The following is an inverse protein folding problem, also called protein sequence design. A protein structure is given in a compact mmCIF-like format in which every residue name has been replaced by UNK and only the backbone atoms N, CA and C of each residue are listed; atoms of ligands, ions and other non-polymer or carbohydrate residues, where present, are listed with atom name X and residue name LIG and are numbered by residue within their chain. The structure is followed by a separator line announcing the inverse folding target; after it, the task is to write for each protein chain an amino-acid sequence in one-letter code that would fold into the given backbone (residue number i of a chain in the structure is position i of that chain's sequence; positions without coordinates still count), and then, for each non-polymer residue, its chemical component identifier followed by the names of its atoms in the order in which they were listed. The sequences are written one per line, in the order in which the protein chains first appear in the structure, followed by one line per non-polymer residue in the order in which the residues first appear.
data_IF_541522169117
#
_entry.id   IF_541522169117
#
_cell.length_a   1.000
_cell.length_b   1.000
_cell.length_c   1.000
_cell.angle_alpha   90.00
_cell.angle_beta   90.00
_cell.angle_gamma   90.00
#
_symmetry.space_group_name_H-M   'P 1'
#
loop_
_entity.id
_entity.type
_entity.pdbx_description
1 polymer ?
#
# COMPACT_ATOMS: atom_id res chain seq x y z
N UNK A 1 -14.96 47.13 10.39
CA UNK A 1 -16.02 46.06 9.90
C UNK A 1 -15.68 44.45 9.31
N UNK A 2 -15.83 43.37 9.87
CA UNK A 2 -16.94 42.76 10.22
C UNK A 2 -17.45 42.61 9.11
N UNK A 3 -17.21 41.21 8.13
CA UNK A 3 -18.65 39.73 9.09
C UNK A 3 -17.61 38.73 8.37
N UNK A 4 -17.56 38.14 9.46
CA UNK A 4 -17.32 36.81 9.43
C UNK A 4 -18.63 35.45 8.78
N UNK A 5 -18.31 34.83 7.71
CA UNK A 5 -19.28 33.71 7.39
C UNK A 5 -18.95 32.46 8.08
N UNK A 6 -19.65 32.28 9.45
CA UNK A 6 -19.89 30.99 9.99
C UNK A 6 -20.45 30.18 9.29
N UNK A 7 -20.11 28.50 9.13
CA UNK A 7 -20.95 27.55 8.93
C UNK A 7 -20.64 26.52 9.64
N UNK A 8 -21.53 26.20 10.66
CA UNK A 8 -20.99 25.00 11.56
C UNK A 8 -22.31 23.67 11.66
N UNK A 9 -22.11 22.91 10.98
CA UNK A 9 -22.69 21.53 10.85
C UNK A 9 -21.40 20.51 10.66
N UNK A 10 -21.21 19.32 11.66
CA UNK A 10 -21.92 19.28 12.93
C UNK A 10 -21.88 17.31 12.15
N UNK A 11 -21.15 16.66 12.89
CA UNK A 11 -21.47 15.32 12.99
C UNK A 11 -21.53 13.69 11.49
N UNK A 12 -20.68 13.26 11.41
CA UNK A 12 -20.63 11.78 11.83
C UNK A 12 -19.75 11.05 10.99
N UNK A 13 -18.72 10.77 11.89
CA UNK A 13 -17.96 8.59 11.49
C UNK A 13 -16.69 9.16 10.54
N UNK A 14 -15.22 9.46 10.91
CA UNK A 14 -14.66 9.27 10.63
C UNK A 14 -14.34 7.42 10.33
N UNK A 15 -14.28 6.85 8.64
CA UNK A 15 -13.37 5.62 8.84
C UNK A 15 -12.08 5.79 7.88
N UNK A 16 -11.12 6.24 8.56
CA UNK A 16 -9.99 5.50 8.36
C UNK A 16 -9.71 4.07 7.89
N UNK A 17 -9.82 3.71 6.60
CA UNK A 17 -9.87 2.70 6.76
C UNK A 17 -8.25 1.79 6.59
N UNK A 18 -8.42 1.23 8.10
CA UNK A 18 -7.34 0.62 8.46
C UNK A 18 -7.32 -1.12 7.96
N UNK A 19 -6.17 -1.27 7.19
CA UNK A 19 -5.72 -2.53 6.84
C UNK A 19 -5.49 -2.24 5.54
N UNK A 20 -4.61 -1.97 4.24
CA UNK A 20 -4.24 -2.54 3.37
C UNK A 20 -3.18 -4.08 3.47
N UNK A 21 -4.16 -5.26 3.64
CA UNK A 21 -3.42 -6.80 4.19
C UNK A 21 -3.55 -7.53 2.81
N UNK A 22 -1.97 -8.12 2.53
CA UNK A 22 -1.60 -8.16 0.97
C UNK A 22 -2.72 -9.51 0.27
N UNK A 23 -3.08 -9.14 -0.75
CA UNK A 23 -3.31 -9.90 -1.67
C UNK A 23 -2.32 -11.27 -1.69
N UNK A 24 -2.62 -12.37 -1.37
CA UNK A 24 -1.91 -13.40 -1.83
C UNK A 24 -2.98 -13.87 -2.89
N UNK A 25 -2.57 -14.79 -4.25
CA UNK A 25 -3.50 -15.50 -4.91
C UNK A 25 -4.80 -16.29 -4.29
N UNK A 26 -5.32 -15.49 -3.81
CA UNK A 26 -6.48 -16.71 -2.98
C UNK A 26 -7.97 -15.73 -2.88
N UNK A 27 -8.83 -15.67 -4.05
CA UNK A 27 -9.89 -15.01 -3.69
C UNK A 27 -10.49 -13.88 -2.67
N UNK A 28 -10.40 -12.89 -3.22
CA UNK A 28 -10.42 -11.40 -2.23
C UNK A 28 -12.01 -11.85 -1.61
N UNK A 29 -13.02 -12.83 -1.74
CA UNK A 29 -14.21 -13.26 -1.44
C UNK A 29 -14.22 -14.47 -0.83
N UNK A 30 -12.81 -15.07 0.21
CA UNK A 30 -12.99 -16.25 0.61
C UNK A 30 -14.07 -15.74 2.04
N UNK A 31 -15.16 -16.15 1.86
CA UNK A 31 -16.14 -15.99 3.12
C UNK A 31 -15.87 -16.35 4.19
N UNK A 32 -14.88 -17.36 4.53
CA UNK A 32 -14.32 -18.17 5.74
C UNK A 32 -12.99 -16.87 6.35
N UNK A 33 -12.06 -16.59 5.62
CA UNK A 33 -11.80 -15.28 5.44
C UNK A 33 -11.89 -14.06 5.94
N UNK A 34 -13.32 -14.15 5.74
CA UNK A 34 -14.34 -12.54 6.18
C UNK A 34 -14.98 -12.97 7.61
N UNK A 35 -14.88 -14.27 7.68
CA UNK A 35 -15.71 -14.60 9.31
C UNK A 35 -14.96 -14.48 10.00
N UNK A 36 -13.46 -15.01 10.06
CA UNK A 36 -12.39 -15.29 11.01
C UNK A 36 -12.12 -13.82 11.25
N UNK A 37 -11.80 -12.89 10.28
CA UNK A 37 -11.12 -11.53 10.64
C UNK A 37 -12.17 -10.63 11.38
N UNK A 38 -13.51 -10.99 11.08
CA UNK A 38 -14.68 -9.91 11.64
C UNK A 38 -15.16 -10.73 13.03
N UNK A 39 -14.52 -11.83 13.37
CA UNK A 39 -14.34 -12.94 14.94
C UNK A 39 -13.22 -11.27 15.20
N UNK A 40 -12.33 -11.40 14.48
CA UNK A 40 -11.22 -11.27 14.99
C UNK A 40 -11.66 -9.40 15.27
N UNK A 41 -12.34 -8.90 15.07
CA UNK A 41 -12.49 -7.60 15.31
C UNK A 41 -14.05 -7.52 16.30
N UNK A 42 -14.58 -8.23 16.34
CA UNK A 42 -15.87 -8.13 16.93
C UNK A 42 -15.95 -9.08 18.51
N UNK A 43 -14.57 -9.68 18.90
CA UNK A 43 -14.83 -10.46 20.03
C UNK A 43 -13.90 -9.48 20.48
N UNK A 44 -14.20 -9.20 21.89
CA UNK A 44 -13.60 -8.86 22.63
C UNK A 44 -12.87 -9.75 24.29
N UNK A 45 -11.89 -9.40 24.62
CA UNK A 45 -11.19 -9.64 25.26
C UNK A 45 -10.45 -9.21 26.45
N UNK A 46 -10.67 -9.33 27.58
CA UNK A 46 -9.76 -9.02 29.13
C UNK A 46 -8.95 -10.25 29.56
N UNK A 47 -8.03 -10.02 29.53
CA UNK A 47 -6.84 -11.17 30.52
C UNK A 47 -5.71 -9.79 31.34
N UNK A 48 -5.32 -10.71 32.40
CA UNK A 48 -4.21 -10.28 33.18
C UNK A 48 -3.08 -11.40 32.58
N UNK A 49 -2.40 -11.72 32.46
CA UNK A 49 -1.22 -12.54 32.31
C UNK A 49 -0.15 -12.56 32.72
N UNK A 50 0.27 -13.10 34.03
CA UNK A 50 1.50 -12.72 34.45
C UNK A 50 2.36 -13.63 34.33
N UNK A 51 3.52 -13.67 33.69
CA UNK A 51 4.55 -14.67 33.39
C UNK A 51 4.24 -16.17 32.57
N UNK A 52 3.21 -15.80 31.99
CA UNK A 52 2.39 -17.16 31.12
C UNK A 52 3.39 -17.09 29.37
N UNK A 53 3.73 -18.71 29.02
CA UNK A 53 4.33 -18.70 27.82
C UNK A 53 3.30 -18.59 26.91
N UNK A 54 3.86 -17.89 25.67
CA UNK A 54 2.79 -17.87 24.01
C UNK A 54 2.38 -18.82 24.15
N UNK A 55 2.76 -19.84 24.33
CA UNK A 55 1.94 -21.44 24.01
C UNK A 55 0.33 -21.44 24.95
N UNK A 56 0.82 -20.96 26.53
CA UNK A 56 -0.62 -21.16 27.24
C UNK A 56 -1.48 -20.08 26.92
N UNK A 57 -0.82 -18.44 26.34
CA UNK A 57 -1.33 -17.75 25.86
C UNK A 57 -2.34 -18.09 24.55
N UNK A 58 -1.72 -18.39 23.90
CA UNK A 58 -2.25 -18.78 22.42
C UNK A 58 -3.69 -19.90 22.20
N UNK A 59 -3.31 -21.15 23.60
CA UNK A 59 -4.26 -22.07 23.54
C UNK A 59 -5.45 -21.40 24.73
N UNK A 60 -5.06 -20.25 25.06
CA UNK A 60 -6.69 -19.76 26.16
C UNK A 60 -7.29 -18.69 24.80
N UNK A 61 -6.66 -17.86 24.11
CA UNK A 61 -7.16 -17.38 22.84
C UNK A 61 -7.51 -18.32 22.06
N UNK A 62 -7.76 -19.49 21.49
CA UNK A 62 -7.88 -20.34 21.33
C UNK A 62 -9.59 -20.58 21.08
N UNK A 63 -9.14 -20.97 22.64
CA UNK A 63 -10.96 -21.61 23.41
C UNK A 63 -11.65 -20.67 23.59
N UNK A 64 -11.27 -19.42 23.89
CA UNK A 64 -11.97 -18.19 24.00
C UNK A 64 -12.88 -17.66 22.92
N UNK A 65 -11.68 -18.13 21.76
CA UNK A 65 -12.53 -17.23 20.05
C UNK A 65 -12.81 -18.05 19.31
N UNK A 66 -12.69 -19.86 19.54
CA UNK A 66 -13.08 -20.47 18.80
C UNK A 66 -12.34 -20.26 17.22
N UNK A 67 -11.42 -19.74 17.59
CA UNK A 67 -10.54 -19.76 15.90
C UNK A 67 -9.26 -20.94 16.40
N UNK A 68 -8.90 -21.44 15.23
CA UNK A 68 -8.15 -22.07 14.97
C UNK A 68 -6.78 -21.37 14.81
N UNK A 69 -6.23 -21.30 15.87
CA UNK A 69 -4.51 -20.33 16.26
C UNK A 69 -2.96 -21.09 16.14
N UNK A 70 -2.38 -21.62 15.22
CA UNK A 70 -1.24 -22.13 15.04
C UNK A 70 -0.34 -21.44 15.46
N UNK A 71 1.00 -21.89 15.86
CA UNK A 71 2.32 -21.18 15.91
C UNK A 71 3.13 -22.09 15.00
N UNK A 72 3.61 -21.35 14.03
CA UNK A 72 5.07 -22.20 12.90
C UNK A 72 6.06 -22.37 13.99
N UNK A 73 6.86 -23.35 13.60
CA UNK A 73 7.95 -23.86 14.84
C UNK A 73 9.30 -22.91 14.32
N UNK A 74 8.89 -22.19 12.79
CA UNK A 74 10.31 -20.82 13.54
C UNK A 74 10.13 -19.59 14.36
N UNK A 75 8.65 -19.43 14.46
CA UNK A 75 8.36 -18.61 15.42
C UNK A 75 8.60 -19.20 17.06
N UNK A 76 8.13 -20.56 17.11
CA UNK A 76 8.99 -21.16 18.37
C UNK A 76 10.35 -20.95 18.78
N UNK A 77 11.06 -21.79 17.78
CA UNK A 77 12.71 -21.58 17.87
C UNK A 77 13.16 -20.20 18.39
N UNK A 78 12.23 -19.11 17.46
CA UNK A 78 12.83 -17.57 17.48
C UNK A 78 12.46 -17.04 19.35
N UNK A 79 11.50 -17.76 19.67
CA UNK A 79 10.94 -17.41 21.23
C UNK A 79 12.28 -18.18 21.92
N UNK A 80 12.80 -19.11 21.84
CA UNK A 80 13.43 -20.25 22.93
C UNK A 80 12.82 -20.02 23.98
N UNK A 81 13.89 -19.63 25.12
CA UNK A 81 13.52 -19.50 26.34
C UNK A 81 12.67 -18.11 27.07
N UNK A 82 12.55 -17.14 26.22
CA UNK A 82 12.13 -16.10 26.07
C UNK A 82 10.84 -15.78 25.97
N UNK A 83 9.86 -17.38 26.53
CA UNK A 83 8.35 -16.90 26.25
C UNK A 83 7.45 -16.44 26.83
N UNK A 84 8.35 -16.42 28.09
CA UNK A 84 7.02 -15.87 29.05
C UNK A 84 6.74 -14.14 28.22
N UNK A 85 5.43 -13.47 29.04
CA UNK A 85 4.52 -12.79 28.86
C UNK A 85 3.79 -12.14 29.69
N UNK A 86 4.36 -10.93 30.38
CA UNK A 86 3.72 -10.53 31.64
C UNK A 86 2.69 -9.11 30.72
N UNK A 87 1.53 -9.02 30.69
CA UNK A 87 0.31 -8.30 30.30
C UNK A 87 -1.22 -8.07 30.62
N UNK A 88 -1.13 -6.97 30.76
CA UNK A 88 -3.01 -6.68 31.17
C UNK A 88 -3.44 -6.22 30.19
N UNK A 89 -4.78 -6.40 29.64
CA UNK A 89 -5.16 -5.85 28.74
C UNK A 89 -6.85 -5.93 29.02
N UNK A 90 -7.73 -4.61 28.88
CA UNK A 90 -9.51 -4.91 29.23
C UNK A 90 -9.93 -4.09 28.25
N UNK A 91 -11.36 -5.25 27.92
CA UNK A 91 -12.03 -4.52 27.13
C UNK A 91 -11.68 -4.36 25.50
N UNK A 92 -10.45 -4.74 24.78
CA UNK A 92 -9.79 -5.06 23.48
C UNK A 92 -10.19 -5.66 22.42
N UNK A 93 -10.56 -5.49 21.62
CA UNK A 93 -10.50 -6.82 20.49
C UNK A 93 -9.65 -7.33 20.51
N UNK A 94 -9.68 -8.58 19.77
CA UNK A 94 -8.91 -10.32 19.76
C UNK A 94 -7.76 -9.51 18.77
N UNK A 95 -7.87 -9.22 17.44
CA UNK A 95 -7.24 -8.71 16.75
C UNK A 95 -6.08 -7.63 17.07
N UNK A 96 -6.85 -6.90 17.96
CA UNK A 96 -5.38 -5.97 18.77
C UNK A 96 -4.83 -6.13 19.68
N UNK A 97 -5.13 -7.45 20.66
CA UNK A 97 -4.94 -8.00 21.29
C UNK A 97 -3.84 -8.67 21.42
N UNK A 98 -3.97 -9.56 20.02
CA UNK A 98 -2.97 -10.48 19.27
C UNK A 98 -1.99 -10.05 18.72
N UNK A 99 -2.00 -8.53 18.01
CA UNK A 99 -0.72 -7.10 17.48
C UNK A 99 0.18 -7.30 18.50
N UNK A 100 -0.40 -6.89 19.58
CA UNK A 100 -0.09 -6.56 20.91
C UNK A 100 0.90 -7.60 21.40
N UNK A 101 0.41 -8.70 21.87
CA UNK A 101 0.96 -9.47 22.31
C UNK A 101 2.35 -9.98 21.27
N UNK A 102 2.06 -10.03 19.99
CA UNK A 102 2.98 -10.49 18.86
C UNK A 102 3.84 -9.64 18.76
N UNK A 103 3.80 -8.57 18.86
CA UNK A 103 4.47 -7.16 18.65
C UNK A 103 5.75 -6.72 19.48
N UNK A 104 5.61 -7.78 20.73
CA UNK A 104 6.63 -7.57 21.71
C UNK A 104 7.46 -8.30 21.36
N UNK A 105 7.42 -9.41 20.47
CA UNK A 105 8.02 -10.58 20.28
C UNK A 105 8.70 -10.26 19.06
N UNK A 106 8.30 -9.88 18.04
CA UNK A 106 9.03 -9.36 16.43
C UNK A 106 8.28 -10.57 15.49
N UNK A 107 6.78 -11.25 16.21
CA UNK A 107 5.87 -12.18 15.54
C UNK A 107 5.10 -11.48 15.14
N UNK A 108 4.30 -11.84 14.01
CA UNK A 108 3.05 -11.31 13.69
C UNK A 108 1.69 -12.17 13.29
N UNK A 109 0.70 -12.14 13.10
CA UNK A 109 0.04 -13.59 12.90
C UNK A 109 -0.83 -13.38 10.93
N UNK A 110 -0.73 -14.14 10.14
CA UNK A 110 -0.87 -14.74 9.15
C UNK A 110 -2.16 -15.31 8.53
N UNK A 111 -3.09 -15.34 7.58
CA UNK A 111 -3.94 -16.02 7.37
C UNK A 111 -3.47 -17.18 6.41
N UNK A 112 -3.64 -18.55 6.50
CA UNK A 112 -3.58 -19.38 5.62
C UNK A 112 -4.00 -20.85 5.88
N UNK A 113 -4.22 -21.31 4.89
CA UNK A 113 -5.16 -22.51 4.68
C UNK A 113 -6.33 -22.29 5.46
N UNK A 114 -7.08 -21.79 6.05
CA UNK A 114 -8.14 -21.81 6.94
C UNK A 114 -7.96 -21.38 8.32
N UNK A 115 -6.34 -21.14 8.87
CA UNK A 115 -5.96 -21.18 9.97
C UNK A 115 -4.98 -19.63 10.44
N UNK A 116 -4.90 -19.24 11.45
CA UNK A 116 -4.57 -18.27 12.31
C UNK A 116 -2.93 -18.82 12.57
N UNK A 117 -2.15 -18.43 11.60
CA UNK A 117 -0.68 -18.99 11.22
C UNK A 117 0.73 -17.75 12.24
N UNK A 118 0.85 -17.92 13.16
CA UNK A 118 1.96 -17.62 13.83
C UNK A 118 2.88 -17.55 13.24
N UNK A 119 3.66 -16.37 13.16
CA UNK A 119 5.08 -16.58 12.24
C UNK A 119 6.42 -15.13 12.47
N UNK A 120 7.69 -15.63 12.25
CA UNK A 120 8.37 -14.67 12.68
C UNK A 120 8.36 -13.36 11.15
N UNK A 121 8.17 -12.18 11.92
CA UNK A 121 7.51 -10.74 11.11
C UNK A 121 8.70 -10.85 10.03
N UNK A 122 9.68 -11.42 10.47
CA UNK A 122 10.96 -11.16 8.88
C UNK A 122 10.39 -12.29 7.83
N UNK A 123 9.84 -13.17 7.99
CA UNK A 123 9.24 -14.74 7.46
C UNK A 123 7.89 -14.03 6.89
N UNK A 124 7.20 -13.10 7.53
CA UNK A 124 5.63 -12.64 6.52
C UNK A 124 6.32 -11.45 5.45
N UNK A 125 7.15 -10.64 6.15
CA UNK A 125 7.89 -9.42 5.28
C UNK A 125 8.26 -9.95 3.89
N UNK A 126 8.92 -11.31 4.31
CA UNK A 126 9.59 -11.93 2.80
C UNK A 126 8.50 -12.52 2.04
N UNK A 127 7.06 -12.18 2.12
CA UNK A 127 6.22 -12.84 1.43
C UNK A 127 5.30 -11.75 0.44
N UNK A 128 6.21 -12.41 -0.45
CA UNK A 128 5.93 -11.21 -2.44
C UNK A 128 4.46 -12.01 -2.28
N UNK A 129 3.27 -11.00 -3.18
CA UNK A 129 2.33 -11.42 -3.64
C UNK A 129 2.07 -10.36 -4.91
N UNK A 130 1.83 -10.56 -6.06
CA UNK A 130 1.69 -10.63 -7.23
C UNK A 130 -0.09 -9.62 -6.68
N UNK A 131 -0.32 -8.46 -7.40
CA UNK A 131 -1.58 -7.68 -7.43
C UNK A 131 -1.33 -6.39 -8.85
N UNK A 132 -2.30 -6.61 -9.05
CA UNK A 132 -2.22 -6.21 -10.52
C UNK A 132 -3.13 -4.83 -10.16
N UNK A 133 -2.78 -3.74 -10.61
CA UNK A 133 -3.86 -2.34 -10.45
C UNK A 133 -4.15 -1.95 -11.75
N UNK A 134 -5.14 -1.59 -11.98
CA UNK A 134 -5.68 -0.92 -13.04
C UNK A 134 -5.18 0.88 -12.91
N UNK A 135 -4.40 1.07 -14.04
CA UNK A 135 -4.11 2.69 -13.91
C UNK A 135 -4.18 3.23 -15.00
N UNK A 136 -5.28 2.74 -16.31
CA UNK A 136 -5.60 3.41 -17.49
C UNK A 136 -6.14 4.81 -17.49
N UNK A 137 -6.53 5.18 -16.05
CA UNK A 137 -6.90 6.28 -15.80
C UNK A 137 -6.23 7.28 -15.89
N UNK A 138 -5.16 7.00 -15.54
CA UNK A 138 -3.49 7.78 -15.35
C UNK A 138 -2.95 8.13 -16.28
N UNK A 139 -3.17 7.16 -17.33
CA UNK A 139 -2.71 6.85 -19.07
C UNK A 139 -3.30 8.02 -20.00
N UNK A 140 -4.40 8.22 -19.46
CA UNK A 140 -5.61 8.78 -20.59
C UNK A 140 -4.80 10.30 -20.34
N UNK A 141 -4.38 10.39 -21.99
CA UNK A 141 -3.86 11.89 -22.15
C UNK A 141 -4.85 13.02 -22.48
N UNK A 142 -5.06 13.97 -21.36
CA UNK A 142 -5.14 15.28 -21.73
C UNK A 142 -4.23 15.80 -23.24
N UNK A 143 -4.75 15.42 -24.14
CA UNK A 143 -3.47 16.06 -25.12
C UNK A 143 -3.85 17.76 -25.18
N UNK A 144 -3.17 17.88 -24.66
CA UNK A 144 -2.53 19.54 -24.09
C UNK A 144 -1.93 19.56 -25.75
N UNK A 145 -3.07 20.38 -26.84
CA UNK A 145 -2.13 20.80 -27.90
C UNK A 145 -1.68 21.76 -28.11
N UNK A 146 -0.28 21.92 -27.55
CA UNK A 146 0.37 23.76 -27.66
C UNK A 146 0.31 23.94 -29.20
N UNK A 147 0.11 25.31 -29.29
CA UNK A 147 -0.18 25.42 -30.82
C UNK A 147 1.54 26.27 -31.32
N UNK A 148 1.95 25.46 -32.59
CA UNK A 148 3.38 26.20 -33.13
C UNK A 148 3.69 27.27 -32.86
N UNK A 149 4.80 27.11 -32.36
CA UNK A 149 5.32 28.77 -32.21
C UNK A 149 5.75 29.27 -33.55
N UNK A 150 5.16 30.86 -33.75
CA UNK A 150 5.66 31.46 -34.69
C UNK A 150 6.91 32.34 -34.40
N UNK A 151 7.71 32.17 -34.72
CA UNK A 151 8.90 33.36 -34.72
C UNK A 151 9.18 34.21 -36.12
N UNK A 152 9.16 35.28 -35.82
CA UNK A 152 9.34 35.99 -37.32
C UNK A 152 11.24 36.49 -36.80
N UNK A 153 11.64 35.46 -38.20
CA UNK A 153 13.85 36.17 -38.14
C UNK A 153 13.61 37.01 -39.06
N UNK A 154 14.31 38.48 -38.30
CA UNK A 154 15.58 39.05 -39.52
C UNK A 154 15.79 38.21 -40.54
N UNK A 155 16.27 38.74 -41.74
CA UNK A 155 16.65 38.26 -42.30
C UNK A 155 18.40 38.49 -42.45
N UNK A 156 19.53 37.83 -42.76
CA UNK A 156 21.34 37.79 -41.96
C UNK A 156 22.10 39.16 -42.60
N UNK A 157 21.06 39.84 -44.00
CA UNK A 157 21.75 41.28 -44.26
C UNK A 157 20.72 41.89 -45.08
N UNK A 158 20.29 43.04 -44.51
CA UNK A 158 19.69 43.84 -45.02
C UNK A 158 19.85 44.45 -46.25
N UNK A 159 19.16 43.91 -47.66
CA UNK A 159 19.25 44.23 -48.66
C UNK A 159 18.36 45.52 -49.08
N UNK A 160 18.51 46.20 -49.93
CA UNK A 160 17.88 47.73 -49.77
C UNK A 160 16.40 47.03 -50.30
N UNK A 161 15.25 47.07 -50.52
CA UNK A 161 14.21 47.18 -51.61
C UNK A 161 13.56 45.55 -51.55
N UNK A 162 14.28 44.59 -50.47
CA UNK A 162 13.13 43.22 -50.26
C UNK A 162 13.02 43.49 -48.67
N UNK A 163 11.46 43.46 -48.49
CA UNK A 163 11.02 43.33 -47.21
C UNK A 163 10.31 41.67 -47.11
N UNK A 164 11.46 41.11 -46.99
CA UNK A 164 11.12 39.90 -46.36
C UNK A 164 11.71 39.05 -44.98
N UNK A 165 10.87 39.08 -44.49
CA UNK A 165 11.13 38.61 -42.97
C UNK A 165 10.30 36.81 -43.10
N UNK A 166 11.27 35.96 -42.61
CA UNK A 166 11.44 34.44 -42.73
C UNK A 166 9.90 34.05 -41.87
N UNK A 167 8.91 33.50 -41.74
CA UNK A 167 8.49 32.51 -40.40
C UNK A 167 9.21 31.69 -40.13
N UNK A 168 9.49 31.34 -39.14
CA UNK A 168 9.95 29.72 -38.72
C UNK A 168 8.90 29.44 -37.67
N UNK A 169 8.32 28.57 -38.10
CA UNK A 169 7.45 27.75 -37.41
C UNK A 169 8.09 26.54 -36.75
N UNK A 170 8.45 26.79 -35.07
CA UNK A 170 8.80 25.71 -34.36
C UNK A 170 7.53 24.67 -33.66
N UNK A 171 7.64 23.63 -33.54
CA UNK A 171 6.86 22.54 -33.11
C UNK A 171 7.40 22.82 -31.85
N UNK A 172 6.25 22.94 -30.87
CA UNK A 172 6.23 23.17 -29.31
C UNK A 172 6.78 21.92 -28.60
N UNK A 173 7.68 21.74 -28.00
CA UNK A 173 8.02 20.87 -27.04
C UNK A 173 6.97 20.00 -26.23
N UNK A 174 6.88 18.77 -26.17
CA UNK A 174 5.90 18.15 -25.68
C UNK A 174 6.51 17.65 -24.17
N UNK A 175 6.34 18.28 -23.73
CA UNK A 175 6.78 18.15 -21.69
C UNK A 175 5.34 16.97 -21.24
N UNK A 176 5.46 15.71 -21.92
CA UNK A 176 5.22 14.64 -21.54
C UNK A 176 5.48 14.30 -19.61
N UNK A 177 4.73 15.22 -19.21
CA UNK A 177 4.64 14.32 -17.58
C UNK A 177 4.28 13.01 -16.94
N UNK A 178 3.78 12.21 -17.51
CA UNK A 178 3.08 11.12 -17.01
C UNK A 178 3.24 10.12 -18.54
N UNK A 179 4.13 9.68 -18.88
CA UNK A 179 4.75 8.28 -19.52
C UNK A 179 4.86 7.12 -18.87
N UNK A 180 4.21 5.92 -19.30
CA UNK A 180 4.33 4.72 -18.67
C UNK A 180 5.55 4.34 -18.03
N UNK A 181 6.44 4.66 -18.92
CA UNK A 181 8.01 4.62 -18.27
C UNK A 181 8.49 5.62 -17.40
N UNK A 182 8.00 6.41 -17.05
CA UNK A 182 7.78 7.88 -16.00
C UNK A 182 7.23 7.18 -14.62
N UNK A 183 5.83 6.92 -14.90
CA UNK A 183 4.79 6.10 -13.66
C UNK A 183 5.82 5.08 -13.35
N UNK A 184 5.98 3.87 -13.80
CA UNK A 184 6.96 3.38 -13.27
C UNK A 184 8.28 3.43 -12.39
N UNK A 185 8.98 4.25 -13.40
CA UNK A 185 10.00 4.87 -12.36
C UNK A 185 9.85 5.41 -10.73
N UNK A 186 8.39 6.38 -11.22
CA UNK A 186 7.94 7.25 -9.49
C UNK A 186 7.78 6.41 -9.13
N UNK A 187 7.15 5.09 -9.40
CA UNK A 187 6.46 3.99 -8.36
C UNK A 187 7.76 3.43 -8.03
N UNK A 188 9.04 2.86 -8.42
CA UNK A 188 10.35 2.54 -7.86
C UNK A 188 11.09 3.20 -7.31
N UNK A 189 10.97 4.51 -7.47
CA UNK A 189 11.31 6.05 -6.33
C UNK A 189 10.78 5.72 -5.31
N UNK A 190 9.47 5.76 -5.37
CA UNK A 190 8.87 5.79 -3.67
C UNK A 190 8.21 4.68 -2.96
N UNK A 191 9.14 3.38 -3.46
CA UNK A 191 7.99 2.22 -2.81
C UNK A 191 9.39 1.10 -2.27
N UNK A 192 8.65 0.15 -1.58
CA UNK A 192 9.76 -0.64 -0.83
C UNK A 192 11.19 0.11 -0.59
N UNK A 193 11.37 1.09 -0.21
CA UNK A 193 12.60 1.44 0.54
C UNK A 193 13.65 1.77 -0.50
N UNK A 194 13.43 1.63 -1.99
CA UNK A 194 14.10 1.83 -2.80
C UNK A 194 15.22 0.69 -3.56
N UNK A 195 14.62 -0.40 -2.99
CA UNK A 195 15.20 -1.75 -3.02
C UNK A 195 14.71 -2.85 -3.68
N UNK A 196 14.29 -2.57 -5.24
CA UNK A 196 13.56 -3.26 -5.95
C UNK A 196 14.63 -4.38 -6.88
N UNK A 197 16.16 -4.12 -6.91
CA UNK A 197 16.81 -4.65 -7.23
C UNK A 197 17.61 -5.78 -5.90
N UNK A 198 17.08 -5.90 -5.22
CA UNK A 198 17.45 -6.75 -3.95
C UNK A 198 16.98 -7.57 -3.62
N UNK A 199 15.14 -8.25 -4.26
CA UNK A 199 14.27 -9.23 -4.07
C UNK A 199 14.72 -10.05 -5.43
N UNK A 200 15.26 -10.63 -5.46
CA UNK A 200 14.85 -11.37 -6.86
C UNK A 200 13.26 -12.12 -7.07
N UNK A 201 12.37 -12.01 -5.94
CA UNK A 201 10.86 -12.56 -6.09
C UNK A 201 10.18 -10.95 -6.42
N UNK A 202 10.45 -10.06 -6.50
CA UNK A 202 10.35 -8.68 -6.75
C UNK A 202 9.97 -8.29 -7.90
N UNK A 203 9.01 -7.75 -8.72
CA UNK A 203 8.78 -7.44 -10.15
C UNK A 203 8.05 -6.55 -10.65
N UNK A 204 7.75 -5.29 -11.47
CA UNK A 204 6.85 -4.60 -11.88
C UNK A 204 6.68 -4.21 -12.87
N UNK A 205 5.66 -4.74 -13.78
CA UNK A 205 5.52 -4.56 -15.50
C UNK A 205 4.34 -3.64 -15.34
N UNK A 206 4.33 -2.72 -16.29
CA UNK A 206 2.95 -2.00 -17.30
C UNK A 206 2.98 -2.65 -18.78
N UNK A 207 1.76 -3.28 -18.59
CA UNK A 207 1.29 -3.96 -19.78
C UNK A 207 0.59 -2.68 -20.22
N UNK A 208 0.76 -2.70 -22.09
CA UNK A 208 0.30 -1.66 -23.17
C UNK A 208 -1.31 -1.20 -23.20
N UNK A 209 -1.79 -2.14 -22.12
CA UNK A 209 -3.21 -1.74 -21.90
C UNK A 209 -3.17 -0.92 -20.75
N UNK A 210 -2.56 -0.78 -19.65
CA UNK A 210 -2.46 0.28 -18.52
C UNK A 210 -2.88 -0.46 -17.54
N UNK A 211 -2.58 -1.85 -17.11
CA UNK A 211 -2.96 -2.93 -16.13
C UNK A 211 -0.95 -2.67 -15.52
N UNK A 212 -0.67 -2.25 -14.68
CA UNK A 212 0.69 -2.44 -13.50
C UNK A 212 0.10 -3.64 -13.05
N UNK A 213 1.02 -4.85 -13.22
CA UNK A 213 1.23 -5.95 -12.77
C UNK A 213 2.88 -5.81 -11.50
N UNK A 214 2.30 -5.80 -10.17
CA UNK A 214 3.43 -5.83 -9.12
C UNK A 214 3.60 -6.94 -8.57
N UNK A 215 4.59 -7.59 -8.25
CA UNK A 215 4.92 -8.75 -7.24
C UNK A 215 6.14 -7.83 -6.03
N UNK A 216 5.51 -7.75 -5.31
CA UNK A 216 6.06 -7.38 -3.61
C UNK A 216 5.06 -7.70 -2.52
N UNK A 217 6.12 -7.36 -1.71
CA UNK A 217 5.67 -7.63 -0.20
C UNK A 217 4.84 -6.40 0.52
N UNK A 218 3.82 -6.77 0.85
CA UNK A 218 2.53 -6.44 1.33
C UNK A 218 2.91 -4.92 1.39
N UNK A 219 4.01 -4.48 2.44
CA UNK A 219 4.04 -2.89 2.85
C UNK A 219 4.06 -2.27 1.46
N UNK A 220 5.19 -2.88 0.49
CA UNK A 220 5.16 -2.06 -0.95
C UNK A 220 3.67 -1.83 -1.54
N UNK A 221 2.82 -2.66 -1.53
CA UNK A 221 1.52 -2.68 -1.83
C UNK A 221 0.75 -1.49 -1.68
N UNK A 222 0.81 -1.31 0.20
CA UNK A 222 0.04 -0.57 0.67
C UNK A 222 0.71 0.69 -0.11
N UNK A 223 2.12 1.53 0.14
CA UNK A 223 2.76 2.41 -0.26
C UNK A 223 2.42 2.93 -1.66
N UNK A 224 2.77 1.75 -2.56
CA UNK A 224 1.96 2.04 -4.09
C UNK A 224 0.15 2.31 -4.25
N UNK A 225 -0.94 1.87 -3.18
CA UNK A 225 -2.28 2.37 -3.14
C UNK A 225 -2.19 3.35 -3.05
N UNK A 226 -1.71 4.28 -1.92
CA UNK A 226 -1.59 5.66 -1.38
C UNK A 226 -0.56 6.37 -2.39
N UNK A 227 0.21 5.95 -3.49
CA UNK A 227 1.08 7.08 -4.77
C UNK A 227 0.14 6.70 -5.15
N UNK A 228 -0.86 5.68 -6.07
CA UNK A 228 -1.73 5.97 -7.31
C UNK A 228 -3.04 6.36 -7.15
N UNK A 229 -2.96 6.53 -5.37
CA UNK A 229 -4.32 7.29 -5.38
C UNK A 229 -4.15 8.89 -5.29
N UNK A 230 -2.88 9.40 -4.57
CA UNK A 230 -2.32 10.64 -4.78
C UNK A 230 -2.25 11.02 -5.70
N UNK A 231 -1.66 10.19 -7.23
CA UNK A 231 -1.65 10.33 -8.56
C UNK A 231 -3.20 11.06 -9.41
N UNK A 232 -4.11 9.93 -9.00
CA UNK A 232 -5.47 10.19 -9.02
C UNK A 232 -6.27 11.32 -8.51
N UNK A 233 -5.73 12.33 -7.38
CA UNK A 233 -5.95 13.04 -6.78
C UNK A 233 -5.86 14.67 -7.62
N UNK A 234 -4.39 14.43 -8.14
CA UNK A 234 -3.85 15.78 -9.17
C UNK A 234 -3.97 15.32 -10.35
N UNK A 235 -4.80 14.98 -11.33
CA UNK A 235 -6.01 14.95 -12.22
C UNK A 235 -7.17 16.10 -12.15
#
# INVERSE_FOLDING_TARGET
MKTSIKIAIALLISLIPTGVIAQEEGNTNDPEKQEIMNKLDSTKVSFDFKDQSLESIIDYLRDFSGLNIVIDQKAIEKLGENNKITMKLNDITLKVALKLILSNKDLTATYKDRVLMIVPKEDAEKKVTLKIYDIKDLLVKLHDFPGPHVTIEPPPSAVPGRSGGGIVITPADDNELLTPDNIVEIIKQNTADGKWDSNSNASIELSSEGLLTVRQTQKAHNEIAVILAKLRQYK
#
